data_IF_585672567953
#
_entry.id   IF_585672567953
#
_cell.length_a   1.000
_cell.length_b   1.000
_cell.length_c   1.000
_cell.angle_alpha   90.00
_cell.angle_beta   90.00
_cell.angle_gamma   90.00
#
_symmetry.space_group_name_H-M   'P 1'
#
loop_
_entity.id
_entity.type
_entity.pdbx_description
1 polymer ?
#
# COMPACT_ATOMS: atom_id res chain seq x y z
N UNK A 1 12.68 -11.08 11.16
CA UNK A 1 11.17 -10.69 11.93
C UNK A 1 10.73 -9.70 10.93
N UNK A 2 9.28 -9.65 10.50
CA UNK A 2 8.29 -8.32 10.41
C UNK A 2 8.86 -6.35 11.20
N UNK A 3 9.09 -5.87 10.93
CA UNK A 3 9.27 -4.49 11.24
C UNK A 3 7.71 -4.36 11.91
N UNK A 4 7.02 -4.55 10.39
CA UNK A 4 4.89 -4.36 10.73
C UNK A 4 4.49 -5.37 10.19
N UNK A 5 3.26 -5.28 11.10
CA UNK A 5 2.45 -6.82 10.53
C UNK A 5 0.89 -5.84 10.86
N UNK A 6 -0.15 -6.01 10.09
CA UNK A 6 -1.46 -5.75 10.71
C UNK A 6 -2.54 -6.88 9.37
N UNK A 7 -3.14 -7.02 10.56
CA UNK A 7 -4.16 -8.24 9.81
C UNK A 7 -5.77 -7.51 9.86
N UNK A 8 -6.59 -8.04 9.41
CA UNK A 8 -8.18 -7.51 9.15
C UNK A 8 -9.21 -8.47 9.75
N UNK A 9 -9.65 -7.86 10.31
CA UNK A 9 -11.07 -7.91 11.17
C UNK A 9 -11.68 -9.71 11.25
N UNK A 10 -11.81 -9.70 9.73
CA UNK A 10 -11.95 -10.97 9.16
C UNK A 10 -11.34 -12.09 9.49
N UNK A 11 -9.92 -11.68 9.64
CA UNK A 11 -8.46 -12.87 9.83
C UNK A 11 -8.45 -13.62 8.60
N UNK A 12 -9.04 -13.58 7.22
CA UNK A 12 -8.64 -13.77 6.21
C UNK A 12 -7.76 -12.97 5.12
N UNK A 13 -7.13 -11.77 5.55
CA UNK A 13 -6.30 -10.74 4.88
C UNK A 13 -5.36 -10.21 5.94
N UNK A 14 -4.07 -9.40 5.69
CA UNK A 14 -2.54 -9.61 5.81
C UNK A 14 -1.78 -8.88 5.61
N UNK A 15 -0.86 -7.87 6.15
CA UNK A 15 -0.02 -7.80 5.07
C UNK A 15 1.31 -7.39 6.27
N UNK A 16 2.65 -7.81 6.09
CA UNK A 16 3.81 -7.79 6.70
C UNK A 16 4.68 -6.73 6.17
N UNK A 17 5.50 -5.92 6.22
CA UNK A 17 6.73 -4.71 6.00
C UNK A 17 7.87 -5.42 7.14
N UNK A 18 8.81 -5.04 6.43
CA UNK A 18 10.37 -4.71 7.12
C UNK A 18 11.41 -4.93 6.05
N UNK A 19 12.85 -4.15 7.15
CA UNK A 19 14.03 -4.37 6.21
C UNK A 19 14.26 -5.95 6.16
N UNK A 20 15.11 -6.13 5.04
CA UNK A 20 15.96 -6.91 4.65
C UNK A 20 17.47 -6.80 4.20
N UNK A 21 18.20 -7.49 4.16
CA UNK A 21 19.89 -7.35 3.75
C UNK A 21 20.12 -8.56 3.01
N UNK A 22 20.91 -8.52 1.95
CA UNK A 22 21.59 -9.90 1.60
C UNK A 22 23.14 -9.25 1.45
N UNK A 23 23.88 -10.25 2.60
CA UNK A 23 25.21 -10.50 2.36
C UNK A 23 25.89 -9.42 2.97
N UNK A 24 24.96 -8.37 3.71
CA UNK A 24 25.17 -7.02 4.10
C UNK A 24 25.80 -6.07 3.57
N UNK A 25 25.37 -6.72 1.89
CA UNK A 25 25.70 -4.98 1.09
C UNK A 25 24.74 -4.63 0.18
N UNK A 26 22.97 -5.49 0.14
CA UNK A 26 22.00 -4.96 -0.20
C UNK A 26 21.24 -5.20 0.92
N UNK A 27 20.78 -3.48 1.02
CA UNK A 27 19.62 -2.94 1.85
C UNK A 27 18.03 -2.75 0.65
N UNK A 28 16.92 -3.19 1.62
CA UNK A 28 15.68 -2.82 1.25
C UNK A 28 14.52 -2.84 2.43
N UNK A 29 13.70 -3.10 1.55
CA UNK A 29 12.15 -3.00 2.68
C UNK A 29 10.99 -3.50 1.43
N UNK A 30 10.43 -5.08 2.13
CA UNK A 30 9.88 -5.79 2.07
C UNK A 30 8.05 -5.38 1.70
N UNK A 31 7.33 -5.87 0.77
CA UNK A 31 5.96 -5.84 1.51
C UNK A 31 5.31 -7.05 0.99
N UNK A 32 5.10 -8.28 1.83
CA UNK A 32 4.63 -9.26 1.85
C UNK A 32 2.59 -8.75 2.33
N UNK A 33 1.92 -9.28 0.89
CA UNK A 33 0.17 -9.63 1.62
C UNK A 33 0.08 -10.44 1.78
N UNK A 34 -0.33 -11.70 2.59
CA UNK A 34 -1.21 -12.52 3.00
C UNK A 34 -2.67 -12.56 2.89
N UNK A 35 -2.95 -13.83 2.73
CA UNK A 35 -4.78 -14.28 2.64
C UNK A 35 -4.29 -15.24 3.51
N UNK A 36 -5.63 -15.72 4.41
CA UNK A 36 -6.14 -17.23 4.61
C UNK A 36 -6.79 -18.12 3.84
N UNK A 37 -6.59 -19.36 3.68
CA UNK A 37 -7.44 -20.12 2.68
C UNK A 37 -7.34 -21.63 3.11
N UNK A 38 -8.64 -21.58 3.52
CA UNK A 38 -8.84 -22.89 4.56
C UNK A 38 -8.20 -23.31 5.73
N UNK A 39 -8.07 -21.80 6.32
CA UNK A 39 -7.33 -21.27 7.90
C UNK A 39 -5.86 -21.82 7.76
N UNK A 40 -4.96 -21.56 6.45
CA UNK A 40 -3.65 -21.62 6.10
C UNK A 40 -3.52 -20.23 5.57
N UNK A 41 -2.71 -19.37 5.88
CA UNK A 41 -1.66 -18.47 5.65
C UNK A 41 -1.12 -18.69 3.98
N UNK A 42 -1.10 -18.13 2.70
CA UNK A 42 -0.53 -18.19 1.92
C UNK A 42 -0.52 -17.18 0.94
N UNK A 43 0.83 -17.06 0.73
CA UNK A 43 1.57 -15.44 -0.33
C UNK A 43 0.20 -14.67 -1.08
N UNK A 44 -0.25 -14.12 -1.10
CA UNK A 44 -1.10 -13.27 -2.59
C UNK A 44 -0.29 -12.69 -3.19
N UNK A 45 0.63 -11.71 -2.67
CA UNK A 45 1.73 -10.68 -3.16
C UNK A 45 2.55 -10.33 -2.33
N UNK A 46 3.89 -10.19 -3.41
CA UNK A 46 5.15 -10.09 -2.39
C UNK A 46 6.19 -9.18 -3.53
N UNK A 47 6.23 -8.09 -2.53
CA UNK A 47 7.19 -7.21 -3.43
C UNK A 47 8.38 -6.30 -2.68
N UNK A 48 9.44 -6.66 -2.90
CA UNK A 48 10.78 -5.49 -2.50
C UNK A 48 11.26 -4.23 -3.16
N UNK A 49 11.96 -3.63 -2.46
CA UNK A 49 12.25 -1.85 -2.91
C UNK A 49 13.70 -2.05 -1.94
N UNK A 50 14.45 -1.95 -3.03
CA UNK A 50 16.12 -1.40 -2.18
C UNK A 50 16.44 -0.24 -1.76
N UNK A 51 16.99 0.28 -0.98
CA UNK A 51 17.73 1.11 -0.71
C UNK A 51 19.28 1.39 0.17
N UNK A 52 19.16 2.63 0.32
CA UNK A 52 21.13 2.60 1.22
C UNK A 52 20.34 1.72 2.46
N UNK A 53 21.86 1.76 3.08
CA UNK A 53 21.96 0.94 4.14
C UNK A 53 21.08 1.96 5.33
N UNK A 54 20.12 0.94 6.14
CA UNK A 54 19.78 1.56 6.69
C UNK A 54 20.52 2.54 8.19
N UNK A 55 20.25 3.53 8.45
CA UNK A 55 20.81 4.89 9.06
C UNK A 55 20.32 4.69 10.47
N UNK A 56 19.14 4.20 10.90
CA UNK A 56 18.05 3.97 12.09
C UNK A 56 17.79 2.40 12.13
N UNK A 57 17.56 2.23 13.73
CA UNK A 57 17.01 1.01 14.26
C UNK A 57 15.93 0.88 13.91
N UNK A 58 15.39 -0.62 13.42
CA UNK A 58 14.06 -0.69 13.24
C UNK A 58 13.21 -0.92 14.28
N UNK A 59 12.20 -0.28 14.43
CA UNK A 59 11.14 -0.30 15.42
C UNK A 59 9.78 -1.66 15.19
N UNK A 60 10.19 -2.54 15.87
CA UNK A 60 8.76 -3.92 15.21
C UNK A 60 7.48 -2.74 16.05
N UNK A 61 5.99 -3.17 14.94
CA UNK A 61 4.86 -2.71 15.56
C UNK A 61 4.05 -3.54 14.88
N UNK A 62 3.12 -4.50 15.87
CA UNK A 62 2.05 -5.76 15.51
C UNK A 62 0.72 -5.08 15.98
N UNK A 63 0.03 -4.65 14.52
CA UNK A 63 -1.75 -3.86 14.86
C UNK A 63 -2.83 -5.20 14.75
N UNK A 64 -2.99 -5.82 15.59
CA UNK A 64 -4.09 -6.55 15.86
C UNK A 64 -5.36 -5.36 15.23
N UNK A 65 -6.89 -6.02 14.56
CA UNK A 65 -7.82 -5.32 14.77
C UNK A 65 -8.38 -5.61 16.56
N UNK A 66 -9.32 -4.66 16.69
CA UNK A 66 -10.04 -4.61 18.26
C UNK A 66 -11.26 -5.70 18.38
N UNK A 67 -11.77 -6.00 17.51
CA UNK A 67 -12.80 -7.00 17.27
C UNK A 67 -12.68 -7.82 16.33
N UNK A 68 -13.87 -8.93 16.10
CA UNK A 68 -13.65 -9.84 14.81
C UNK A 68 -15.04 -9.56 14.10
N UNK A 69 -14.98 -9.15 12.81
CA UNK A 69 -16.21 -9.03 12.30
C UNK A 69 -15.81 -10.03 10.45
N UNK A 70 -17.24 -10.77 10.57
CA UNK A 70 -16.82 -11.38 9.09
C UNK A 70 -18.85 -11.69 8.60
N UNK A 71 -18.66 -11.24 8.01
CA UNK A 71 -20.32 -11.39 7.08
C UNK A 71 -20.34 -12.59 6.99
N UNK A 72 -21.81 -13.33 7.64
CA UNK A 72 -22.32 -14.94 7.61
C UNK A 72 -22.75 -15.19 6.27
N UNK A 73 -23.13 -14.19 5.43
CA UNK A 73 -23.76 -14.77 4.16
C UNK A 73 -22.82 -13.69 2.87
N UNK A 74 -21.96 -13.75 3.33
CA UNK A 74 -20.69 -13.24 2.32
C UNK A 74 -21.26 -13.92 0.82
N UNK A 75 -21.58 -13.84 -0.55
CA UNK A 75 -21.22 -14.14 -1.53
C UNK A 75 -20.26 -13.52 -2.77
N UNK A 76 -19.79 -14.26 -3.94
CA UNK A 76 -18.83 -13.60 -4.70
C UNK A 76 -19.22 -12.11 -4.90
N UNK A 77 -20.58 -12.06 -5.61
CA UNK A 77 -20.62 -11.19 -6.16
C UNK A 77 -20.75 -9.47 -5.41
N UNK A 78 -21.49 -9.68 -3.85
CA UNK A 78 -20.84 -8.91 -2.64
C UNK A 78 -19.66 -9.20 -2.82
N UNK A 79 -18.57 -9.79 -2.28
CA UNK A 79 -17.03 -9.25 -2.24
C UNK A 79 -16.31 -8.51 -3.61
N UNK A 80 -17.45 -8.51 -4.85
CA UNK A 80 -17.23 -7.94 -6.20
C UNK A 80 -17.27 -6.82 -5.97
N UNK A 81 -18.59 -6.33 -5.51
CA UNK A 81 -19.33 -4.80 -5.36
C UNK A 81 -18.30 -3.82 -4.24
N UNK A 82 -18.18 -5.02 -3.17
CA UNK A 82 -17.52 -4.58 -2.00
C UNK A 82 -15.82 -3.73 -2.66
N UNK A 83 -15.41 -4.34 -3.50
CA UNK A 83 -13.84 -4.61 -3.82
C UNK A 83 -14.13 -3.20 -4.70
N UNK A 84 -15.05 -3.13 -5.15
CA UNK A 84 -15.25 -1.76 -6.71
C UNK A 84 -15.31 -0.26 -5.88
N UNK A 85 -16.00 -0.34 -4.62
CA UNK A 85 -16.03 0.80 -3.94
C UNK A 85 -14.47 1.49 -3.67
N UNK A 86 -13.10 0.35 -3.31
CA UNK A 86 -12.10 1.03 -3.53
C UNK A 86 -10.96 1.43 -5.38
N UNK A 87 -11.75 0.17 -5.86
CA UNK A 87 -11.69 0.74 -7.17
C UNK A 87 -12.05 2.13 -7.47
N UNK A 88 -13.22 2.88 -7.42
CA UNK A 88 -14.04 3.82 -7.65
C UNK A 88 -12.76 4.87 -6.93
N UNK A 89 -12.78 4.71 -5.66
CA UNK A 89 -11.99 5.75 -4.73
C UNK A 89 -10.50 5.70 -5.17
N UNK A 90 -9.72 4.44 -5.12
CA UNK A 90 -8.70 4.65 -6.41
C UNK A 90 -8.26 5.72 -7.76
N UNK A 91 -9.74 5.50 -8.46
CA UNK A 91 -9.74 6.14 -9.97
C UNK A 91 -10.54 7.65 -9.42
N UNK A 92 -11.13 8.07 -8.24
CA UNK A 92 -11.12 9.50 -7.93
C UNK A 92 -9.60 9.96 -7.73
N UNK A 93 -8.75 9.44 -7.18
CA UNK A 93 -7.18 9.84 -6.71
C UNK A 93 -6.91 10.00 -8.07
N UNK A 94 -6.97 8.55 -9.13
CA UNK A 94 -6.13 9.35 -10.67
C UNK A 94 -6.56 10.56 -11.52
N UNK A 95 -8.22 10.69 -11.10
CA UNK A 95 -8.40 11.86 -11.31
C UNK A 95 -8.02 13.23 -11.25
N UNK A 96 -8.00 13.05 -9.82
CA UNK A 96 -7.54 14.23 -9.06
C UNK A 96 -5.95 14.70 -9.40
N UNK A 97 -5.47 13.76 -9.20
CA UNK A 97 -3.80 13.40 -9.75
C UNK A 97 -3.65 14.43 -11.13
N UNK A 98 -4.39 13.95 -12.03
CA UNK A 98 -4.18 14.58 -13.12
C UNK A 98 -5.00 15.96 -13.50
N UNK A 99 -5.70 16.40 -12.42
CA UNK A 99 -6.30 17.82 -11.99
C UNK A 99 -5.71 18.54 -11.27
N UNK A 100 -5.25 18.23 -10.29
CA UNK A 100 -4.92 19.08 -8.94
C UNK A 100 -3.55 18.60 -8.73
N UNK A 101 -3.18 17.32 -9.65
CA UNK A 101 -1.28 17.48 -9.74
C UNK A 101 -1.22 16.57 -8.10
N UNK A 102 -0.01 16.79 -8.12
CA UNK A 102 0.60 14.96 -7.22
C UNK A 102 0.29 15.39 -5.66
N UNK A 103 -0.40 16.79 -4.89
CA UNK A 103 -1.12 17.40 -4.05
C UNK A 103 -1.90 16.32 -3.97
N UNK A 104 -2.89 15.70 -4.87
CA UNK A 104 -4.14 15.07 -4.19
C UNK A 104 -3.52 13.64 -3.24
N UNK A 105 -2.51 13.35 -3.37
CA UNK A 105 -2.17 12.18 -2.41
C UNK A 105 -2.83 12.62 -1.10
N UNK A 106 -2.44 13.84 -0.65
CA UNK A 106 -3.15 14.78 0.92
C UNK A 106 -4.59 14.21 0.95
N UNK A 107 -5.13 13.67 0.29
CA UNK A 107 -7.07 13.62 0.65
C UNK A 107 -6.87 11.91 0.86
N UNK A 108 -5.76 11.31 0.44
CA UNK A 108 -5.90 10.22 0.20
C UNK A 108 -5.02 9.00 1.23
N UNK A 109 -4.13 9.58 1.56
CA UNK A 109 -3.49 9.12 2.60
C UNK A 109 -3.82 9.13 4.22
N UNK A 110 -3.55 8.09 5.22
CA UNK A 110 -3.77 7.67 6.29
C UNK A 110 -2.62 8.48 6.77
N UNK A 111 -2.92 9.54 8.78
CA UNK A 111 -2.00 9.87 9.54
C UNK A 111 -0.66 8.91 9.47
N UNK A 112 -0.99 7.60 9.61
CA UNK A 112 0.19 6.54 10.02
C UNK A 112 1.17 5.76 8.78
N UNK A 113 0.12 6.21 7.28
CA UNK A 113 0.48 5.67 6.32
C UNK A 113 2.39 5.81 6.32
N UNK A 114 2.50 4.34 5.58
CA UNK A 114 4.12 4.17 5.33
C UNK A 114 4.16 3.65 4.03
N UNK A 115 5.19 5.05 3.11
CA UNK A 115 5.73 4.42 1.77
C UNK A 115 6.75 3.77 1.54
N UNK A 116 7.01 3.04 0.74
CA UNK A 116 7.91 2.18 0.51
C UNK A 116 8.43 2.76 -1.46
N UNK A 117 9.72 3.23 -1.38
CA UNK A 117 10.08 3.85 -2.62
C UNK A 117 11.39 3.75 -2.69
N UNK A 118 11.92 3.04 -4.27
CA UNK A 118 13.07 2.38 -4.53
C UNK A 118 14.51 3.97 -4.10
N UNK A 119 15.13 3.20 -3.43
CA UNK A 119 16.06 4.39 -2.80
C UNK A 119 16.21 5.45 -1.44
N UNK A 120 15.12 4.78 -1.18
CA UNK A 120 14.63 5.13 0.13
C UNK A 120 14.14 4.55 1.00
N UNK A 121 15.08 4.82 2.73
CA UNK A 121 14.46 4.37 3.94
C UNK A 121 12.87 4.63 4.16
N UNK A 122 11.98 3.57 4.88
CA UNK A 122 10.81 3.92 4.63
C UNK A 122 10.28 5.26 5.53
N UNK A 123 9.51 5.82 4.14
CA UNK A 123 8.89 7.11 5.03
C UNK A 123 7.54 6.86 5.76
N UNK A 124 7.47 7.69 6.89
CA UNK A 124 6.78 6.88 7.69
C UNK A 124 5.86 8.33 8.08
N UNK A 125 4.05 8.33 8.48
CA UNK A 125 3.82 9.45 8.55
C UNK A 125 3.38 10.12 7.22
N UNK A 126 1.88 10.74 7.39
CA UNK A 126 1.40 11.45 6.20
C UNK A 126 2.25 12.96 5.90
N UNK A 127 2.54 13.71 6.54
CA UNK A 127 3.25 14.82 6.60
C UNK A 127 4.36 14.79 5.62
N UNK A 128 5.47 13.51 6.19
CA UNK A 128 6.19 13.20 5.33
C UNK A 128 5.90 12.55 4.23
N UNK A 129 5.08 11.67 3.87
CA UNK A 129 4.92 10.92 2.94
C UNK A 129 4.34 12.25 1.53
N UNK A 130 3.58 12.96 1.71
CA UNK A 130 3.05 14.16 1.13
C UNK A 130 4.30 15.11 0.75
N UNK A 131 5.03 15.38 2.07
CA UNK A 131 6.29 16.47 1.31
C UNK A 131 7.67 15.40 0.71
N UNK A 132 7.38 14.70 0.53
CA UNK A 132 8.40 13.94 -0.14
C UNK A 132 7.28 13.09 -1.70
N UNK A 133 6.18 12.94 -1.98
CA UNK A 133 5.98 13.15 -3.24
C UNK A 133 5.84 14.68 -4.04
N UNK A 134 4.96 15.74 -3.33
CA UNK A 134 5.30 17.10 -3.87
C UNK A 134 7.06 17.51 -4.17
N UNK A 135 7.89 16.61 -3.42
CA UNK A 135 9.37 17.16 -3.73
C UNK A 135 9.94 16.37 -4.96
N UNK A 136 9.40 15.31 -5.20
CA UNK A 136 9.80 14.66 -6.60
C UNK A 136 9.36 14.54 -7.20
N UNK A 137 7.70 14.22 -7.45
CA UNK A 137 6.82 13.60 -8.40
C UNK A 137 6.28 15.10 -8.97
N UNK A 138 6.40 15.32 -10.48
CA UNK A 138 5.69 16.04 -11.30
C UNK A 138 4.33 15.78 -11.52
N UNK A 139 3.82 14.01 -11.50
CA UNK A 139 3.02 13.82 -12.37
C UNK A 139 2.79 12.58 -12.06
N UNK A 140 1.78 12.01 -11.65
CA UNK A 140 1.60 10.60 -11.84
C UNK A 140 0.20 9.85 -12.64
N UNK A 141 0.25 8.89 -12.79
CA UNK A 141 -0.76 8.18 -13.99
C UNK A 141 -0.90 6.81 -13.55
N UNK A 142 -1.98 6.23 -12.85
CA UNK A 142 -2.20 4.75 -12.34
C UNK A 142 -3.07 4.14 -13.16
N UNK A 143 -2.53 2.64 -13.18
CA UNK A 143 -3.06 1.74 -14.30
C UNK A 143 -3.63 0.82 -13.76
N UNK A 144 -4.78 1.03 -12.53
CA UNK A 144 -4.90 -0.48 -11.78
C UNK A 144 -4.97 -1.90 -12.69
N UNK A 145 -4.40 -2.97 -12.03
CA UNK A 145 -5.11 -4.35 -12.86
C UNK A 145 -5.43 -5.19 -12.03
N UNK A 146 -5.63 -5.16 -10.35
CA UNK A 146 -6.57 -5.60 -9.74
C UNK A 146 -6.74 -4.73 -8.37
N UNK A 147 -8.68 -4.82 -7.41
CA UNK A 147 -8.47 -4.56 -6.60
C UNK A 147 -8.95 -6.02 -5.50
N UNK A 148 -8.79 -5.84 -3.85
CA UNK A 148 -8.93 -6.70 -3.79
C UNK A 148 -9.58 -6.74 -1.55
N UNK A 149 -10.49 -6.73 -1.47
CA UNK A 149 -11.15 -6.54 -0.28
C UNK A 149 -11.20 -7.55 0.95
N UNK A 150 -10.67 -7.62 2.17
CA UNK A 150 -11.07 -8.50 3.21
C UNK A 150 -12.62 -8.74 3.63
N UNK A 151 -13.12 -9.84 3.96
CA UNK A 151 -13.80 -9.62 3.90
C UNK A 151 -14.90 -9.20 5.36
N UNK A 152 -14.27 -8.83 6.06
CA UNK A 152 -14.43 -7.71 7.35
C UNK A 152 -14.34 -6.53 6.83
N UNK A 153 -14.26 -5.91 5.52
CA UNK A 153 -14.53 -4.34 5.22
C UNK A 153 -13.85 -3.47 5.77
N UNK A 154 -12.78 -3.84 6.39
CA UNK A 154 -11.77 -2.94 6.95
C UNK A 154 -10.52 -2.65 6.21
N UNK A 155 -10.03 -3.43 5.55
CA UNK A 155 -8.52 -3.59 4.81
C UNK A 155 -8.98 -3.92 3.22
N UNK A 156 -8.11 -3.72 2.44
CA UNK A 156 -8.05 -3.40 1.05
C UNK A 156 -6.70 -2.91 0.30
N UNK A 157 -6.37 -3.78 -0.94
CA UNK A 157 -5.46 -3.78 -1.70
C UNK A 157 -6.04 -3.28 -2.74
N UNK A 158 -4.90 -2.66 -3.77
CA UNK A 158 -4.77 -2.26 -5.42
C UNK A 158 -3.65 -2.32 -5.46
N UNK A 159 -3.29 -3.38 -7.11
CA UNK A 159 -2.37 -3.17 -7.07
C UNK A 159 -1.86 -2.65 -8.77
N UNK A 160 -1.03 -2.53 -9.59
CA UNK A 160 -1.06 -2.18 -10.84
C UNK A 160 0.36 -1.44 -11.24
N UNK A 161 0.00 -0.78 -12.33
CA UNK A 161 1.49 -0.13 -12.74
C UNK A 161 1.21 1.22 -12.69
N UNK A 162 1.85 1.92 -12.31
CA UNK A 162 2.24 3.75 -11.94
C UNK A 162 2.91 4.28 -13.06
N UNK A 163 3.06 5.05 -14.09
CA UNK A 163 3.93 6.05 -14.65
C UNK A 163 3.61 7.18 -13.82
N UNK A 164 5.13 7.72 -13.08
CA UNK A 164 5.39 8.44 -12.95
C UNK A 164 6.82 9.38 -13.25
N UNK A 165 6.27 10.78 -13.86
CA UNK A 165 7.17 11.74 -14.29
C UNK A 165 7.94 12.16 -13.44
N UNK A 166 9.23 12.91 -12.62
CA UNK A 166 9.91 13.23 -11.88
C UNK A 166 9.99 14.67 -12.29
N UNK A 167 9.65 15.71 -11.38
CA UNK A 167 10.78 16.69 -11.38
C UNK A 167 11.68 17.26 -12.23
N UNK A 168 12.31 16.38 -12.66
CA UNK A 168 14.20 16.57 -12.86
C UNK A 168 13.77 15.75 -14.44
N UNK A 169 12.86 15.90 -14.93
CA UNK A 169 12.38 15.74 -16.06
C UNK A 169 12.96 14.17 -17.11
N UNK A 170 12.49 13.35 -15.87
CA UNK A 170 12.76 11.73 -16.07
C UNK A 170 11.23 11.32 -16.05
N UNK A 171 11.43 10.17 -16.59
CA UNK A 171 9.42 9.39 -16.50
C UNK A 171 10.13 8.08 -16.53
N UNK A 172 9.65 7.35 -15.04
CA UNK A 172 9.39 6.23 -14.99
C UNK A 172 8.54 5.34 -15.13
N UNK A 173 8.12 3.99 -14.64
CA UNK A 173 6.97 2.79 -14.53
C UNK A 173 7.71 2.05 -13.24
N UNK A 174 6.54 1.81 -12.49
CA UNK A 174 6.61 1.10 -11.43
C UNK A 174 5.39 -0.03 -11.46
N UNK A 175 5.70 -1.51 -11.10
CA UNK A 175 4.66 -2.13 -10.32
C UNK A 175 4.01 -1.20 -9.13
N UNK A 176 2.66 -1.25 -8.61
CA UNK A 176 2.43 -0.27 -7.20
C UNK A 176 1.63 -1.12 -6.45
N UNK A 177 1.88 -1.27 -5.40
CA UNK A 177 0.52 -1.73 -4.25
C UNK A 177 0.28 -0.34 -3.46
N UNK A 178 -0.91 -0.50 -3.27
CA UNK A 178 -2.09 0.59 -2.62
C UNK A 178 -2.50 -0.43 -1.13
N UNK A 179 -2.43 -0.37 0.09
CA UNK A 179 -3.26 -0.94 1.12
C UNK A 179 -3.53 0.10 1.55
N UNK A 180 -5.25 0.26 1.32
CA UNK A 180 -6.07 0.77 2.10
C UNK A 180 -6.52 0.20 3.30
N UNK A 181 -7.46 1.00 4.60
CA UNK A 181 -7.74 0.88 5.67
C UNK A 181 -9.24 1.70 5.80
N UNK A 182 -10.23 1.31 6.22
CA UNK A 182 -11.52 1.89 6.56
C UNK A 182 -11.40 2.99 7.93
N UNK A 183 -11.52 4.16 7.74
CA UNK A 183 -11.48 4.98 8.58
C UNK A 183 -12.71 5.28 9.54
N UNK A 184 -12.84 5.71 10.52
CA UNK A 184 -14.30 5.80 11.34
C UNK A 184 -14.85 7.09 11.14
N UNK A 185 -14.58 7.79 10.13
CA UNK A 185 -15.67 8.55 9.01
C UNK A 185 -15.99 7.50 7.79
N UNK A 186 -15.76 6.21 7.78
CA UNK A 186 -16.06 5.29 6.44
C UNK A 186 -15.05 5.58 5.24
N UNK A 187 -14.27 6.65 5.58
CA UNK A 187 -13.30 6.74 4.13
C UNK A 187 -12.44 5.59 4.03
N UNK A 188 -11.99 5.97 3.17
CA UNK A 188 -10.98 4.66 2.90
C UNK A 188 -9.76 5.65 2.60
N UNK A 189 -8.57 5.19 3.76
CA UNK A 189 -7.65 6.26 3.56
C UNK A 189 -6.13 5.16 3.14
N UNK A 190 -4.97 5.33 2.02
CA UNK A 190 -3.93 4.25 2.28
C UNK A 190 -3.33 4.20 3.33
N UNK A 191 -2.90 3.43 3.70
CA UNK A 191 -1.88 2.92 5.17
C UNK A 191 -0.61 2.28 4.62
N UNK A 192 -0.24 2.06 3.34
CA UNK A 192 0.65 1.69 2.88
C UNK A 192 1.17 2.02 1.11
N UNK A 193 1.79 2.54 0.76
CA UNK A 193 1.98 3.30 -1.00
C UNK A 193 3.23 2.74 -1.14
N UNK A 194 3.57 1.67 -1.88
CA UNK A 194 4.49 0.57 -2.36
C UNK A 194 5.03 0.96 -3.65
N UNK A 195 5.92 1.62 -4.36
CA UNK A 195 6.47 1.61 -5.89
C UNK A 195 7.79 0.79 -6.12
N UNK A 196 7.49 -0.45 -6.51
CA UNK A 196 9.02 -1.40 -6.78
C UNK A 196 9.22 -1.07 -8.38
N UNK A 197 9.82 -0.87 -8.57
CA UNK A 197 10.48 -1.02 -10.42
C UNK A 197 10.03 -2.29 -10.87
N UNK A 198 8.88 -1.49 -12.07
CA UNK A 198 8.79 -2.59 -13.22
C UNK A 198 9.80 -2.86 -13.78
N UNK A 199 9.56 -4.42 -13.98
CA UNK A 199 10.92 -5.31 -15.01
C UNK A 199 10.88 -4.84 -16.39
N UNK A 200 11.79 -4.53 -16.98
CA UNK A 200 11.97 -3.89 -18.00
C UNK A 200 10.90 -4.86 -19.12
#
# INVERSE_FOLDING_TARGET
SPAYAKVSRSGDFGYTTGPFSIADKEYGQYLTIWKAVNGKWEVALDLGVSHNKPLKPVTNEYVEPKDFYKPKFLNDKQRQTGAEIIGTTEETLNTLLKTHGVSAFAGFVNPDVRVLFPGYEPILGKDKAVAFFNSMFAKVSLKRTKVIKADGGDLAYTYGVAAIDYKADLRESFNYVFIYERQADAMWNMVAVVFAPAER
#
